data_IF_371688300443
#
_entry.id   IF_371688300443
#
_cell.length_a   1.000
_cell.length_b   1.000
_cell.length_c   1.000
_cell.angle_alpha   90.00
_cell.angle_beta   90.00
_cell.angle_gamma   90.00
#
_symmetry.space_group_name_H-M   'P 1'
#
loop_
_entity.id
_entity.type
_entity.pdbx_description
1 polymer ?
#
# COMPACT_ATOMS: atom_id res chain seq x y z
N UNK A 1 -54.27 -0.82 -32.30
CA UNK A 1 -54.74 -0.52 -30.38
C UNK A 1 -54.72 -2.29 -29.49
N UNK A 2 -53.84 -2.49 -28.90
CA UNK A 2 -52.87 -1.92 -28.03
C UNK A 2 -51.48 -2.59 -28.08
N UNK A 3 -50.63 -2.18 -28.32
CA UNK A 3 -49.65 -1.31 -27.60
C UNK A 3 -48.51 -2.13 -26.85
N UNK A 4 -46.96 -2.18 -27.42
CA UNK A 4 -45.81 -2.55 -27.03
C UNK A 4 -45.83 -2.56 -25.19
N UNK A 5 -45.37 -4.04 -25.26
CA UNK A 5 -44.58 -4.47 -24.02
C UNK A 5 -42.89 -4.39 -24.35
N UNK A 6 -42.47 -3.19 -24.33
CA UNK A 6 -41.10 -2.62 -24.48
C UNK A 6 -40.63 -3.68 -23.17
N UNK A 7 -39.67 -4.84 -23.67
CA UNK A 7 -38.98 -5.11 -23.01
C UNK A 7 -37.72 -4.31 -22.36
N UNK A 8 -37.83 -4.11 -20.62
CA UNK A 8 -36.92 -4.03 -20.05
C UNK A 8 -35.77 -4.87 -20.39
N UNK A 9 -34.79 -4.26 -20.71
CA UNK A 9 -33.39 -4.89 -21.38
C UNK A 9 -32.37 -4.46 -20.50
N UNK A 10 -32.21 -5.80 -19.25
CA UNK A 10 -31.36 -5.06 -18.03
C UNK A 10 -30.14 -4.79 -18.20
N UNK A 11 -29.34 -4.48 -17.31
CA UNK A 11 -28.64 -3.22 -17.45
C UNK A 11 -27.34 -4.46 -17.78
N UNK A 12 -26.59 -3.77 -19.37
CA UNK A 12 -25.76 -4.49 -19.84
C UNK A 12 -24.37 -4.59 -18.81
N UNK A 13 -23.17 -5.63 -19.24
CA UNK A 13 -22.32 -5.44 -18.24
C UNK A 13 -21.41 -4.59 -18.63
N UNK A 14 -20.70 -3.94 -19.12
CA UNK A 14 -20.02 -2.87 -19.09
C UNK A 14 -20.53 -2.00 -18.63
N UNK A 15 -21.90 -1.23 -18.52
CA UNK A 15 -22.75 -0.52 -17.63
C UNK A 15 -22.63 -0.85 -15.73
N UNK A 16 -22.96 -1.89 -15.94
CA UNK A 16 -22.53 -2.65 -14.40
C UNK A 16 -21.30 -2.31 -13.90
N UNK A 17 -20.37 -2.71 -14.67
CA UNK A 17 -18.44 -2.16 -14.19
C UNK A 17 -18.31 -1.10 -13.79
N UNK A 18 -18.38 -0.33 -15.18
CA UNK A 18 -18.76 0.78 -14.50
C UNK A 18 -19.43 1.88 -13.75
N UNK A 19 -20.46 1.33 -13.27
CA UNK A 19 -21.16 1.93 -12.02
C UNK A 19 -20.72 1.65 -10.86
N UNK A 20 -20.11 0.10 -11.06
CA UNK A 20 -19.53 -0.27 -9.56
C UNK A 20 -17.86 0.72 -9.51
N UNK A 21 -17.23 0.90 -10.63
CA UNK A 21 -16.02 1.84 -10.51
C UNK A 21 -15.88 3.22 -10.19
N UNK A 22 -17.35 4.00 -10.68
CA UNK A 22 -17.42 5.35 -10.28
C UNK A 22 -17.91 5.21 -8.57
N UNK A 23 -19.04 3.94 -8.02
CA UNK A 23 -19.25 4.24 -7.22
C UNK A 23 -18.00 3.94 -6.15
N UNK A 24 -16.96 3.67 -6.11
CA UNK A 24 -16.27 3.00 -5.31
C UNK A 24 -14.93 4.17 -5.45
N UNK A 25 -14.76 5.09 -6.46
CA UNK A 25 -14.16 6.17 -6.71
C UNK A 25 -14.72 7.17 -5.95
N UNK A 26 -15.96 7.57 -5.90
CA UNK A 26 -16.89 8.22 -5.18
C UNK A 26 -16.22 7.88 -3.73
N UNK A 27 -16.94 7.06 -3.36
CA UNK A 27 -16.72 6.36 -2.41
C UNK A 27 -14.99 6.96 -1.43
N UNK A 28 -13.89 6.62 -2.25
CA UNK A 28 -12.26 6.81 -1.98
C UNK A 28 -11.90 8.17 -2.09
N UNK A 29 -13.11 9.25 -3.05
CA UNK A 29 -12.78 10.56 -3.06
C UNK A 29 -13.05 11.30 -1.28
N UNK A 30 -13.68 10.38 -0.82
CA UNK A 30 -14.28 10.73 0.94
C UNK A 30 -14.92 12.33 0.80
N UNK A 31 -16.16 12.59 -0.27
CA UNK A 31 -16.87 13.76 -0.16
C UNK A 31 -17.34 14.16 1.14
N UNK A 32 -17.91 13.00 2.14
CA UNK A 32 -18.14 13.28 3.43
C UNK A 32 -17.13 12.92 4.82
N UNK A 33 -17.95 13.71 5.54
CA UNK A 33 -17.41 13.55 7.00
C UNK A 33 -16.80 11.92 7.92
N UNK A 34 -18.18 10.98 7.21
CA UNK A 34 -18.08 9.56 7.99
C UNK A 34 -17.96 8.75 6.95
N UNK A 35 -17.22 7.53 7.11
CA UNK A 35 -17.55 6.61 6.35
C UNK A 35 -18.90 5.88 6.85
N UNK A 36 -19.50 5.80 7.91
CA UNK A 36 -20.67 5.62 8.27
C UNK A 36 -21.76 5.84 7.92
N UNK A 37 -21.57 7.21 7.19
CA UNK A 37 -22.65 8.43 6.67
C UNK A 37 -23.68 7.46 5.91
N UNK A 38 -24.70 7.45 5.96
CA UNK A 38 -26.04 6.47 5.57
C UNK A 38 -25.69 7.48 4.09
N UNK A 39 -25.52 8.37 3.32
CA UNK A 39 -25.10 8.61 2.18
C UNK A 39 -24.12 7.30 1.36
N UNK A 40 -22.98 7.73 2.27
CA UNK A 40 -21.70 6.57 1.59
C UNK A 40 -22.04 5.29 1.99
N UNK A 41 -23.14 4.68 2.79
CA UNK A 41 -23.28 3.49 2.86
C UNK A 41 -24.52 3.17 1.98
N UNK A 42 -24.86 3.61 1.38
CA UNK A 42 -25.96 3.85 0.03
C UNK A 42 -25.33 3.40 -1.20
N UNK A 43 -24.37 4.21 -1.51
CA UNK A 43 -23.30 4.14 -2.54
C UNK A 43 -22.18 2.82 -2.35
N UNK A 44 -22.22 2.61 -1.41
CA UNK A 44 -21.04 1.21 -1.22
C UNK A 44 -22.07 0.15 -1.29
N UNK A 45 -23.62 -0.35 -1.00
CA UNK A 45 -24.74 -1.00 -1.28
C UNK A 45 -24.59 -0.94 -2.93
N UNK A 46 -25.11 -0.01 -3.40
CA UNK A 46 -24.99 -0.16 -4.80
C UNK A 46 -24.03 -0.55 -5.36
N UNK A 47 -22.88 -0.34 -5.29
CA UNK A 47 -21.89 -0.16 -5.87
C UNK A 47 -21.77 -2.12 -5.78
N UNK A 48 -22.01 -2.58 -4.68
CA UNK A 48 -21.56 -4.18 -4.40
C UNK A 48 -22.78 -5.24 -4.95
N UNK A 49 -24.01 -3.92 -5.41
CA UNK A 49 -24.82 -4.86 -6.24
C UNK A 49 -24.85 -4.71 -7.74
N UNK A 50 -24.31 -3.97 -7.89
CA UNK A 50 -23.87 -3.95 -9.38
C UNK A 50 -22.72 -4.44 -9.71
N UNK A 51 -21.88 -4.73 -8.56
CA UNK A 51 -20.53 -5.56 -8.87
C UNK A 51 -20.34 -7.29 -9.03
N UNK A 52 -21.70 -7.64 -7.70
CA UNK A 52 -22.20 -8.44 -7.98
C UNK A 52 -22.68 -9.33 -9.31
N UNK A 53 -23.61 -8.31 -9.93
CA UNK A 53 -24.64 -8.77 -11.23
C UNK A 53 -23.37 -8.95 -12.09
N UNK A 54 -22.05 -8.04 -11.99
CA UNK A 54 -21.39 -7.82 -13.23
C UNK A 54 -20.57 -9.15 -12.78
N UNK A 55 -20.30 -9.84 -11.82
CA UNK A 55 -19.56 -11.39 -11.51
C UNK A 55 -20.42 -11.87 -12.32
N UNK A 56 -21.55 -12.02 -11.82
CA UNK A 56 -22.35 -13.01 -11.93
C UNK A 56 -22.33 -13.17 -13.30
N UNK A 57 -22.38 -12.37 -14.30
CA UNK A 57 -22.55 -12.19 -15.74
C UNK A 57 -21.20 -12.49 -16.27
N UNK A 58 -19.89 -12.34 -15.71
CA UNK A 58 -18.60 -12.55 -16.19
C UNK A 58 -18.68 -14.22 -16.27
N UNK A 59 -19.52 -15.32 -15.08
CA UNK A 59 -19.04 -16.52 -14.26
C UNK A 59 -19.89 -16.70 -15.52
N UNK A 60 -21.34 -16.88 -16.25
CA UNK A 60 -22.07 -17.03 -17.10
C UNK A 60 -21.69 -17.14 -18.37
N UNK A 61 -20.98 -16.33 -18.74
CA UNK A 61 -20.23 -15.43 -19.56
C UNK A 61 -18.55 -16.69 -20.09
N UNK A 62 -18.45 -17.19 -18.72
CA UNK A 62 -17.14 -18.35 -19.15
C UNK A 62 -16.14 -17.31 -19.84
N UNK A 63 -15.87 -15.81 -19.44
CA UNK A 63 -15.21 -15.22 -20.16
C UNK A 63 -13.24 -15.16 -19.53
N UNK A 64 -13.50 -16.14 -18.73
CA UNK A 64 -11.74 -16.70 -17.97
C UNK A 64 -12.21 -17.85 -17.76
N UNK A 65 -10.97 -18.64 -18.16
CA UNK A 65 -10.84 -19.87 -17.68
C UNK A 65 -9.41 -20.36 -17.01
N UNK A 66 -9.10 -21.23 -16.18
CA UNK A 66 -7.87 -21.51 -15.70
C UNK A 66 -7.04 -21.87 -16.70
N UNK A 67 -7.18 -22.48 -18.20
CA UNK A 67 -6.44 -23.08 -18.90
C UNK A 67 -5.84 -22.08 -20.21
N UNK A 68 -6.69 -20.74 -20.40
CA UNK A 68 -6.68 -19.76 -20.76
C UNK A 68 -5.27 -19.09 -20.82
N UNK A 69 -4.46 -18.12 -22.10
CA UNK A 69 -3.28 -17.91 -22.05
C UNK A 69 -4.27 -16.49 -21.72
N UNK A 70 -2.71 -15.23 -21.06
CA UNK A 70 -3.58 -13.86 -21.22
C UNK A 70 -3.69 -13.21 -22.48
N UNK A 71 -3.16 -13.63 -23.81
CA UNK A 71 -3.11 -13.35 -25.14
C UNK A 71 -4.24 -13.93 -25.53
N UNK A 72 -4.93 -14.57 -25.07
CA UNK A 72 -6.32 -15.23 -25.79
C UNK A 72 -7.29 -14.08 -25.31
N UNK A 73 -7.48 -13.21 -24.23
CA UNK A 73 -8.65 -12.30 -23.90
C UNK A 73 -8.26 -11.22 -24.54
N UNK A 74 -9.22 -10.86 -24.92
CA UNK A 74 -10.07 -9.30 -25.56
C UNK A 74 -9.11 -8.22 -24.47
N UNK A 75 -9.04 -7.33 -24.92
CA UNK A 75 -8.25 -6.48 -24.70
C UNK A 75 -9.84 -5.62 -23.61
N UNK A 76 -10.84 -5.76 -24.49
CA UNK A 76 -11.93 -4.96 -23.74
C UNK A 76 -12.72 -5.73 -22.19
N UNK A 77 -11.96 -6.96 -22.14
CA UNK A 77 -12.52 -8.15 -21.29
C UNK A 77 -11.61 -8.14 -20.37
N UNK A 78 -10.15 -7.61 -20.69
CA UNK A 78 -8.82 -7.40 -19.24
C UNK A 78 -9.83 -7.11 -17.99
N UNK A 79 -10.51 -5.64 -17.91
CA UNK A 79 -11.18 -4.93 -17.14
C UNK A 79 -11.97 -5.97 -16.00
N UNK A 80 -12.45 -6.70 -16.08
CA UNK A 80 -13.37 -7.84 -15.79
C UNK A 80 -12.81 -8.60 -14.58
N UNK A 81 -11.48 -8.76 -14.68
CA UNK A 81 -10.38 -9.36 -14.30
C UNK A 81 -10.26 -8.47 -12.88
N UNK A 82 -10.90 -7.26 -12.73
CA UNK A 82 -10.88 -6.76 -11.85
C UNK A 82 -11.78 -6.43 -10.59
N UNK A 83 -12.65 -7.10 -11.31
CA UNK A 83 -14.01 -7.63 -10.41
C UNK A 83 -14.08 -7.70 -9.29
N UNK A 84 -13.00 -9.07 -8.56
CA UNK A 84 -13.36 -9.32 -7.46
C UNK A 84 -11.70 -8.46 -6.64
N UNK A 85 -11.13 -7.65 -7.14
CA UNK A 85 -10.63 -6.54 -6.54
C UNK A 85 -11.49 -5.50 -5.84
N UNK A 86 -12.66 -5.03 -6.80
CA UNK A 86 -13.29 -4.09 -6.24
C UNK A 86 -14.17 -4.49 -5.76
N UNK A 87 -14.72 -5.30 -5.82
CA UNK A 87 -15.84 -6.34 -5.02
C UNK A 87 -15.42 -6.40 -3.23
N UNK A 88 -13.80 -7.00 -3.18
CA UNK A 88 -13.03 -6.69 -1.69
C UNK A 88 -13.24 -5.14 -1.34
N UNK A 89 -12.55 -4.36 -2.16
CA UNK A 89 -12.03 -3.19 -1.78
C UNK A 89 -13.65 -2.30 -1.38
N UNK A 90 -14.72 -2.46 -1.88
CA UNK A 90 -16.05 -1.95 -1.50
C UNK A 90 -16.60 -2.19 -0.44
N UNK A 91 -16.12 -4.34 -0.23
CA UNK A 91 -16.65 -4.71 1.21
C UNK A 91 -15.78 -4.11 2.28
N UNK A 92 -14.43 -3.65 2.09
CA UNK A 92 -13.88 -3.29 3.19
C UNK A 92 -14.95 -1.59 3.70
N UNK A 93 -15.24 -1.04 3.08
CA UNK A 93 -16.08 0.54 3.40
C UNK A 93 -17.46 0.13 4.19
N UNK A 94 -17.98 -1.55 4.13
CA UNK A 94 -19.18 -1.64 4.61
C UNK A 94 -19.22 -0.66 5.93
N UNK A 95 -19.86 0.02 6.72
CA UNK A 95 -19.69 -0.15 8.33
C UNK A 95 -20.91 -0.83 8.57
N UNK A 96 -20.40 -1.39 10.02
CA UNK A 96 -21.81 -2.43 10.85
C UNK A 96 -20.14 -3.32 11.81
N UNK A 97 -19.97 -2.56 12.76
CA UNK A 97 -19.37 -3.12 14.07
C UNK A 97 -19.61 -4.21 14.01
N UNK A 98 -20.52 -5.23 14.64
CA UNK A 98 -21.42 -6.23 14.57
C UNK A 98 -20.76 -6.99 13.73
N UNK A 99 -20.81 -6.59 12.66
CA UNK A 99 -20.57 -7.58 10.92
C UNK A 99 -19.08 -7.38 10.43
N UNK A 100 -18.65 -6.51 11.23
CA UNK A 100 -17.30 -6.22 10.91
C UNK A 100 -15.87 -7.64 10.07
N UNK A 101 -16.04 -8.44 11.12
CA UNK A 101 -14.97 -10.18 11.27
C UNK A 101 -15.77 -10.46 9.83
N UNK A 102 -17.42 -10.57 9.84
CA UNK A 102 -17.72 -10.94 8.29
C UNK A 102 -17.06 -10.20 6.95
N UNK A 103 -17.27 -9.26 7.33
CA UNK A 103 -17.06 -7.66 6.31
C UNK A 103 -15.28 -8.49 5.59
N UNK A 104 -14.36 -8.41 6.72
CA UNK A 104 -12.96 -8.47 6.28
C UNK A 104 -13.01 -10.21 5.64
N UNK A 105 -13.84 -11.38 6.28
CA UNK A 105 -13.08 -12.38 5.94
C UNK A 105 -13.96 -12.47 4.21
N UNK A 106 -15.03 -12.05 4.19
CA UNK A 106 -15.64 -11.58 2.62
C UNK A 106 -14.48 -11.25 1.46
N UNK A 107 -14.18 -9.95 2.26
CA UNK A 107 -13.06 -8.65 1.07
C UNK A 107 -11.82 -9.49 0.92
N UNK A 108 -11.36 -10.21 2.06
CA UNK A 108 -9.98 -11.09 1.60
C UNK A 108 -10.37 -12.13 1.16
N UNK A 109 -11.47 -12.96 0.70
CA UNK A 109 -12.19 -14.04 -0.28
C UNK A 109 -11.94 -13.48 -1.44
N UNK A 110 -12.74 -12.39 -1.31
CA UNK A 110 -12.36 -11.57 -2.79
C UNK A 110 -10.92 -10.80 -3.45
N UNK A 111 -10.51 -10.44 -2.52
CA UNK A 111 -8.79 -10.44 -2.80
C UNK A 111 -7.96 -11.73 -3.34
N UNK A 112 -8.40 -12.50 -2.35
CA UNK A 112 -7.60 -13.99 -2.81
C UNK A 112 -7.76 -14.35 -4.28
N UNK A 113 -8.99 -14.31 -4.20
CA UNK A 113 -9.85 -14.73 -5.77
C UNK A 113 -8.97 -13.82 -6.88
N UNK A 114 -8.87 -12.47 -6.71
CA UNK A 114 -8.25 -11.46 -8.07
C UNK A 114 -7.07 -11.89 -7.81
N UNK A 115 -6.29 -12.31 -7.00
CA UNK A 115 -4.60 -12.27 -6.85
C UNK A 115 -4.45 -13.96 -7.40
N UNK A 116 -5.35 -14.88 -7.34
CA UNK A 116 -5.31 -16.36 -7.84
C UNK A 116 -5.61 -16.33 -9.41
N UNK A 117 -6.52 -15.20 -9.87
CA UNK A 117 -7.03 -15.23 -11.10
C UNK A 117 -5.50 -14.14 -11.92
N UNK A 118 -5.23 -13.59 -11.54
CA UNK A 118 -4.27 -12.70 -11.70
C UNK A 118 -2.61 -13.56 -11.82
N UNK A 119 -2.71 -15.22 -11.03
CA UNK A 119 -1.87 -15.31 -11.13
C UNK A 119 -2.20 -16.74 -12.03
N UNK A 120 -2.92 -17.06 -12.21
CA UNK A 120 -3.39 -18.14 -13.19
C UNK A 120 -2.88 -17.63 -14.84
N UNK A 121 -3.11 -16.14 -15.21
CA UNK A 121 -2.35 -15.50 -16.28
C UNK A 121 -1.35 -15.32 -16.34
N UNK A 122 -0.98 -15.30 -15.59
CA UNK A 122 0.81 -15.17 -15.08
C UNK A 122 1.06 -13.11 -14.77
N UNK A 123 0.29 -12.65 -15.00
CA UNK A 123 0.38 -11.42 -14.36
C UNK A 123 0.69 -11.04 -13.03
N UNK A 124 1.60 -12.07 -12.06
CA UNK A 124 2.38 -11.76 -11.37
C UNK A 124 2.81 -12.81 -10.37
N UNK A 125 4.25 -12.60 -10.43
CA UNK A 125 4.75 -13.36 -8.64
C UNK A 125 5.20 -12.72 -7.88
N UNK A 126 3.72 -13.22 -6.96
CA UNK A 126 3.98 -12.85 -5.33
C UNK A 126 3.68 -14.21 -4.74
N UNK A 127 3.96 -14.41 -3.56
CA UNK A 127 3.71 -15.28 -2.66
C UNK A 127 2.00 -15.09 -2.15
N UNK A 128 1.49 -16.44 -2.02
CA UNK A 128 0.51 -16.91 -1.88
C UNK A 128 -0.04 -16.25 -0.15
N UNK A 129 -1.43 -15.58 0.15
CA UNK A 129 -1.00 -15.74 1.78
C UNK A 129 -1.12 -17.11 2.01
N UNK A 130 -1.09 -16.95 3.44
CA UNK A 130 -1.12 -17.98 4.38
C UNK A 130 -2.88 -18.83 4.46
N UNK A 131 -2.51 -20.30 4.22
CA UNK A 131 -3.83 -20.67 4.35
C UNK A 131 -5.00 -20.90 3.13
N UNK A 132 -4.70 -21.04 1.83
CA UNK A 132 -5.01 -21.87 0.79
C UNK A 132 -3.24 -22.47 -0.12
N UNK A 133 -3.44 -23.56 -0.30
CA UNK A 133 -2.64 -24.53 -1.00
C UNK A 133 -2.71 -25.18 -2.27
N UNK A 134 -2.23 -24.46 -3.24
CA UNK A 134 -2.28 -25.31 -4.60
C UNK A 134 -0.70 -25.64 -5.09
N UNK A 135 -0.18 -26.80 -5.26
CA UNK A 135 0.89 -27.26 -5.64
C UNK A 135 1.36 -26.50 -6.47
N UNK A 136 3.24 -26.00 -6.33
CA UNK A 136 3.76 -25.67 -6.85
C UNK A 136 3.87 -26.04 -8.79
N UNK A 137 3.73 -25.62 -9.53
CA UNK A 137 3.58 -26.05 -11.15
C UNK A 137 4.25 -25.00 -11.84
N UNK A 138 5.48 -24.61 -12.15
CA UNK A 138 6.03 -23.87 -13.27
C UNK A 138 6.13 -22.31 -13.05
N UNK A 139 7.26 -22.14 -12.23
CA UNK A 139 7.95 -20.34 -12.52
C UNK A 139 7.82 -20.18 -13.64
N UNK A 140 7.20 -19.72 -14.62
CA UNK A 140 7.08 -18.99 -16.04
C UNK A 140 7.67 -17.49 -15.02
N UNK A 141 9.04 -16.87 -14.88
CA UNK A 141 9.05 -15.72 -14.50
C UNK A 141 9.02 -14.83 -15.84
N UNK A 142 7.74 -13.92 -15.94
CA UNK A 142 7.06 -12.93 -17.60
C UNK A 142 7.17 -11.71 -16.43
N UNK A 143 7.20 -10.71 -17.49
CA UNK A 143 8.01 -9.38 -17.86
C UNK A 143 7.11 -8.35 -16.86
N UNK A 144 6.70 -8.76 -16.31
CA UNK A 144 5.78 -7.89 -15.22
C UNK A 144 6.18 -7.60 -13.83
N UNK A 145 7.12 -8.58 -13.59
CA UNK A 145 7.68 -8.66 -12.19
C UNK A 145 8.60 -7.74 -11.98
N UNK A 146 8.13 -6.45 -11.17
CA UNK A 146 8.67 -5.68 -11.12
C UNK A 146 8.03 -5.17 -9.62
N UNK A 147 7.21 -5.54 -8.59
CA UNK A 147 6.72 -4.83 -7.58
C UNK A 147 7.46 -5.49 -6.43
N UNK A 148 8.60 -5.23 -5.65
CA UNK A 148 8.78 -6.52 -4.39
C UNK A 148 7.80 -5.59 -3.61
N UNK A 149 7.65 -7.43 -3.31
CA UNK A 149 6.01 -7.39 -2.01
C UNK A 149 6.83 -6.76 -0.51
N UNK A 150 5.73 -6.11 0.44
CA UNK A 150 5.97 -5.42 1.20
C UNK A 150 6.93 -6.72 2.76
N UNK A 151 6.97 -7.99 2.09
CA UNK A 151 7.53 -8.98 2.53
C UNK A 151 9.27 -8.83 2.67
N UNK A 152 9.54 -7.85 1.63
CA UNK A 152 10.97 -7.66 0.98
C UNK A 152 11.42 -6.77 2.07
N UNK A 153 10.30 -5.36 2.68
CA UNK A 153 10.41 -4.32 3.60
C UNK A 153 10.79 -5.15 4.97
N UNK A 154 10.17 -5.75 5.08
CA UNK A 154 9.89 -6.62 6.60
C UNK A 154 11.23 -7.54 6.55
N UNK A 155 12.05 -8.10 5.67
CA UNK A 155 12.91 -8.88 5.84
C UNK A 155 14.45 -7.69 5.52
N UNK A 156 14.37 -6.77 4.86
CA UNK A 156 15.41 -6.07 4.92
C UNK A 156 15.74 -5.46 6.00
N UNK A 157 17.25 -5.43 6.30
CA UNK A 157 17.91 -5.14 7.58
C UNK A 157 17.49 -3.33 7.77
N UNK A 158 17.39 -3.40 8.90
CA UNK A 158 16.99 -1.52 9.57
C UNK A 158 17.83 -0.66 8.42
N UNK A 159 19.17 -0.65 8.09
CA UNK A 159 19.82 0.12 7.12
C UNK A 159 19.32 0.15 5.62
N UNK A 160 18.94 -0.82 5.29
CA UNK A 160 18.41 -1.40 4.02
C UNK A 160 16.90 -1.17 3.86
N UNK A 161 16.09 -0.91 4.80
CA UNK A 161 14.45 -0.84 4.63
C UNK A 161 14.08 0.56 3.98
N UNK A 162 15.28 1.37 4.26
CA UNK A 162 14.52 2.75 3.75
C UNK A 162 14.82 3.18 2.25
N UNK A 163 15.86 2.52 1.72
CA UNK A 163 16.07 2.18 0.39
C UNK A 163 15.04 0.96 -0.63
N UNK A 164 14.75 0.27 0.43
CA UNK A 164 13.84 -0.29 -0.43
C UNK A 164 12.20 0.78 -0.58
N UNK A 165 11.91 0.79 0.61
CA UNK A 165 10.52 1.84 0.67
C UNK A 165 10.98 3.07 -0.47
N UNK A 166 11.92 3.43 -0.39
CA UNK A 166 12.48 4.62 -1.28
C UNK A 166 11.89 4.23 -2.94
N UNK A 167 12.67 2.85 -3.11
CA UNK A 167 12.19 2.30 -4.41
C UNK A 167 11.23 2.32 -5.07
N UNK A 168 10.43 1.08 -3.97
CA UNK A 168 8.78 0.81 -4.10
C UNK A 168 7.70 1.99 -3.94
N UNK A 169 7.77 2.87 -3.46
CA UNK A 169 7.74 4.46 -3.74
C UNK A 169 7.35 5.02 -4.82
N UNK A 170 8.98 4.74 -5.60
CA UNK A 170 9.16 5.36 -6.83
C UNK A 170 8.71 4.30 -8.07
N UNK A 171 8.21 3.57 -7.89
CA UNK A 171 7.87 2.65 -9.04
C UNK A 171 6.15 2.41 -9.10
N UNK A 172 5.73 2.81 -7.57
CA UNK A 172 4.60 3.20 -7.55
C UNK A 172 3.95 4.38 -8.35
N UNK A 173 4.87 5.41 -8.29
CA UNK A 173 4.69 6.67 -8.68
C UNK A 173 4.91 6.56 -10.02
N UNK A 174 5.92 6.24 -10.78
CA UNK A 174 5.70 6.03 -11.69
C UNK A 174 4.33 5.60 -12.52
N UNK A 175 4.43 4.05 -12.26
CA UNK A 175 2.83 3.11 -12.49
C UNK A 175 1.67 4.13 -12.22
N UNK A 176 1.56 4.78 -11.48
CA UNK A 176 0.23 5.80 -11.60
C UNK A 176 0.08 7.31 -12.54
N UNK A 177 1.70 7.32 -12.81
CA UNK A 177 2.20 8.98 -13.84
C UNK A 177 1.65 7.60 -15.02
N UNK A 178 1.95 7.20 -15.49
CA UNK A 178 1.82 6.23 -16.72
C UNK A 178 0.36 5.81 -17.08
N UNK A 179 -0.55 5.64 -15.55
CA UNK A 179 -1.81 5.76 -15.73
C UNK A 179 -2.58 6.83 -16.14
N UNK A 180 -2.21 7.68 -15.07
CA UNK A 180 -3.19 9.27 -15.69
C UNK A 180 -2.53 9.93 -17.47
N UNK A 181 -1.59 9.17 -17.39
CA UNK A 181 -1.10 9.68 -18.55
C UNK A 181 -2.68 9.33 -19.81
N UNK A 182 -2.28 8.11 -20.12
CA UNK A 182 -3.11 7.02 -20.70
C UNK A 182 -4.97 7.69 -20.38
N UNK A 183 -5.27 7.10 -19.00
CA UNK A 183 -6.28 7.36 -18.71
C UNK A 183 -7.16 8.56 -19.64
N UNK A 184 -7.09 9.40 -20.09
CA UNK A 184 -7.65 10.45 -20.79
C UNK A 184 -7.87 10.26 -22.20
N UNK A 185 -6.73 9.43 -23.08
CA UNK A 185 -6.74 8.63 -24.05
C UNK A 185 -7.83 7.15 -24.13
N UNK A 186 -7.90 6.92 -23.19
CA UNK A 186 -8.72 5.47 -22.76
C UNK A 186 -9.68 5.27 -22.99
N UNK A 187 -10.36 7.09 -22.16
CA UNK A 187 -11.95 7.37 -21.80
C UNK A 187 -12.44 8.26 -23.09
N UNK A 188 -11.49 9.18 -23.78
CA UNK A 188 -11.95 9.85 -25.07
C UNK A 188 -11.96 8.84 -26.42
N UNK A 189 -11.52 7.60 -26.14
CA UNK A 189 -11.76 6.20 -26.98
C UNK A 189 -10.68 6.70 -28.41
N UNK A 190 -9.80 7.28 -27.94
CA UNK A 190 -8.91 7.73 -28.56
C UNK A 190 -7.77 6.61 -28.90
N UNK A 191 -7.80 5.82 -27.28
CA UNK A 191 -6.66 4.91 -28.00
C UNK A 191 -6.84 3.75 -28.57
N UNK A 192 -5.65 3.08 -29.14
CA UNK A 192 -5.53 1.84 -29.88
C UNK A 192 -5.67 0.75 -29.14
N UNK A 193 -6.33 -0.62 -29.30
CA UNK A 193 -6.10 -1.78 -29.08
C UNK A 193 -5.11 -2.01 -27.71
N UNK A 194 -3.62 -1.76 -28.61
CA UNK A 194 -2.81 -1.91 -28.11
C UNK A 194 -2.22 -1.23 -26.52
N UNK A 195 -2.55 0.32 -26.88
CA UNK A 195 -2.83 1.41 -25.34
C UNK A 195 -4.08 0.64 -24.93
N UNK A 196 -5.00 0.22 -25.44
CA UNK A 196 -5.97 -0.26 -24.08
C UNK A 196 -5.30 -1.58 -23.43
N UNK A 197 -4.95 -2.06 -24.19
CA UNK A 197 -4.36 -3.07 -23.34
C UNK A 197 -3.25 -2.98 -22.50
N UNK A 198 -2.37 -2.31 -22.76
CA UNK A 198 -1.40 -1.74 -21.74
C UNK A 198 -1.71 -0.94 -20.55
N UNK A 199 -2.78 -0.09 -20.62
CA UNK A 199 -3.93 0.38 -19.96
C UNK A 199 -4.30 -0.32 -18.58
N UNK A 200 -5.25 -1.06 -19.43
CA UNK A 200 -5.29 -2.26 -18.44
C UNK A 200 -4.59 -3.31 -17.71
N UNK A 201 -3.82 -3.91 -18.00
CA UNK A 201 -2.12 -4.59 -17.33
C UNK A 201 -1.98 -3.58 -16.42
N UNK A 202 -1.66 -2.02 -17.10
CA UNK A 202 -1.04 -1.33 -16.03
C UNK A 202 -2.32 -1.51 -14.33
N UNK A 203 -3.33 -0.99 -15.11
CA UNK A 203 -4.60 -0.97 -13.72
C UNK A 203 -4.43 -2.31 -13.02
N UNK A 204 -4.57 -3.68 -14.06
CA UNK A 204 -4.39 -4.75 -12.95
C UNK A 204 -3.20 -4.86 -12.28
N UNK A 205 -1.75 -4.38 -12.43
CA UNK A 205 -0.75 -4.54 -11.43
C UNK A 205 -0.60 -3.41 -10.50
N UNK A 206 -1.33 -2.23 -10.73
CA UNK A 206 -2.08 -1.45 -9.42
C UNK A 206 -2.64 -2.01 -8.52
N UNK A 207 -3.77 -2.92 -8.83
CA UNK A 207 -5.04 -3.55 -8.10
C UNK A 207 -4.35 -4.71 -7.35
N UNK A 208 -3.20 -5.46 -7.76
CA UNK A 208 -1.95 -6.64 -7.57
C UNK A 208 -1.63 -6.05 -5.68
N UNK A 209 -0.99 -4.82 -6.82
CA UNK A 209 0.07 -4.01 -5.34
C UNK A 209 -1.10 -3.48 -3.83
N UNK A 210 -2.51 -3.34 -4.71
CA UNK A 210 -3.29 -3.09 -3.38
C UNK A 210 -3.97 -4.02 -2.38
N UNK A 211 -4.30 -5.26 -3.98
CA UNK A 211 -4.85 -6.21 -2.88
C UNK A 211 -4.00 -6.76 -1.96
N UNK A 212 -2.36 -6.77 -2.26
CA UNK A 212 -1.78 -7.29 -1.12
C UNK A 212 -1.22 -6.72 0.05
N UNK A 213 -1.37 -5.49 0.03
CA UNK A 213 -1.19 -4.40 1.21
C UNK A 213 -2.76 -4.36 2.45
N UNK A 214 -3.88 -4.81 1.62
CA UNK A 214 -5.12 -4.55 2.06
C UNK A 214 -5.48 -6.10 2.55
N UNK A 215 -5.04 -7.42 1.93
CA UNK A 215 -4.67 -8.38 3.01
C UNK A 215 -3.79 -8.70 3.87
N UNK A 216 -2.97 -8.11 4.04
CA UNK A 216 -1.52 -7.83 5.07
C UNK A 216 -2.86 -7.04 6.19
N UNK A 217 -3.54 -5.75 5.82
CA UNK A 217 -3.87 -4.69 6.84
C UNK A 217 -5.25 -5.61 7.59
N UNK A 218 -6.31 -6.39 7.04
CA UNK A 218 -7.04 -7.39 6.84
C UNK A 218 -6.74 -8.45 8.10
N UNK A 219 -5.66 -8.98 7.70
CA UNK A 219 -5.12 -10.35 8.34
C UNK A 219 -4.65 -9.93 10.24
N UNK A 220 -3.87 -8.69 10.23
CA UNK A 220 -3.82 -7.70 11.02
C UNK A 220 -4.79 -7.22 11.87
N UNK A 221 -6.34 -6.78 11.30
CA UNK A 221 -7.43 -6.04 12.16
C UNK A 221 -8.06 -7.51 12.75
N UNK A 222 -8.01 -8.95 12.04
CA UNK A 222 -8.86 -9.80 12.03
C UNK A 222 -8.04 -10.50 13.34
N UNK A 223 -6.60 -10.49 13.57
CA UNK A 223 -6.21 -10.85 14.93
C UNK A 223 -6.60 -10.09 15.97
N UNK A 224 -6.69 -8.85 16.19
CA UNK A 224 -6.85 -7.79 16.92
C UNK A 224 -8.68 -8.25 17.22
N UNK A 225 -9.12 -8.41 16.33
CA UNK A 225 -10.70 -8.16 16.81
C UNK A 225 -11.30 -9.87 16.89
N UNK A 226 -10.45 -10.79 16.88
CA UNK A 226 -10.72 -12.26 17.13
C UNK A 226 -9.82 -12.10 18.72
N UNK A 227 -9.11 -11.60 19.08
CA UNK A 227 -8.59 -11.45 20.37
C UNK A 227 -9.39 -10.18 21.60
N UNK A 228 -10.01 -9.57 21.07
CA UNK A 228 -11.32 -8.84 21.28
C UNK A 228 -12.12 -9.90 21.76
N UNK A 229 -12.83 -10.57 21.11
CA UNK A 229 -13.73 -11.30 21.01
C UNK A 229 -13.46 -12.43 22.40
N UNK A 230 -12.40 -13.18 22.44
CA UNK A 230 -12.31 -13.81 23.69
C UNK A 230 -11.56 -13.07 24.97
N UNK A 231 -11.14 -11.94 25.25
CA UNK A 231 -11.26 -11.36 26.44
C UNK A 231 -12.88 -10.69 26.41
N UNK A 232 -13.72 -10.50 25.75
CA UNK A 232 -14.92 -9.97 26.05
C UNK A 232 -16.12 -11.60 26.42
N UNK A 233 -15.51 -12.62 25.81
CA UNK A 233 -15.50 -14.09 26.33
C UNK A 233 -15.29 -14.69 28.13
N UNK A 234 -14.11 -14.12 27.67
CA UNK A 234 -13.67 -14.69 29.45
C UNK A 234 -13.77 -13.44 30.67
N UNK A 235 -15.63 -13.42 30.37
CA UNK A 235 -16.13 -12.66 31.64
C UNK A 235 -15.50 -13.19 32.91
N UNK A 236 -14.60 -12.28 33.46
CA UNK A 236 -14.28 -12.37 34.73
C UNK A 236 -15.34 -12.76 36.07
N UNK A 237 -14.88 -14.04 36.32
CA UNK A 237 -15.89 -14.61 37.25
C UNK A 237 -16.57 -13.20 38.32
N UNK A 238 -17.96 -13.66 38.90
CA UNK A 238 -18.97 -11.90 39.28
C UNK A 238 -17.93 -11.72 40.50
N UNK A 239 -17.05 -10.75 40.33
CA UNK A 239 -16.86 -10.07 41.69
C UNK A 239 -18.42 -9.12 41.64
N UNK A 240 -19.00 -10.07 42.97
CA UNK A 240 -20.04 -9.68 43.81
C UNK A 240 -18.86 -8.27 44.48
N UNK A 241 -20.20 -7.79 44.84
CA UNK A 241 -19.62 -6.77 45.68
C UNK A 241 -18.92 -7.07 47.09
N UNK A 242 -17.71 -6.57 47.28
CA UNK A 242 -16.91 -6.50 48.04
C UNK A 242 -15.81 -5.81 47.57
N UNK A 243 -15.94 -4.37 47.33
CA UNK A 243 -14.78 -3.53 47.36
C UNK A 243 -13.63 -3.65 48.75
N UNK A 244 -12.43 -4.44 48.07
CA UNK A 244 -11.90 -4.86 48.90
C UNK A 244 -11.41 -3.48 49.56
N UNK A 245 -11.66 -2.96 50.78
CA UNK A 245 -10.55 -1.38 50.83
C UNK A 245 -8.73 -1.59 51.16
N UNK A 246 -8.61 -1.36 50.03
CA UNK A 246 -7.00 -1.04 49.67
C UNK A 246 -6.77 -0.40 50.72
N UNK A 247 -5.99 -1.18 51.61
CA UNK A 247 -4.97 -0.54 52.20
C UNK A 247 -3.90 0.95 51.62
N UNK A 248 -4.22 1.96 52.11
CA UNK A 248 -3.85 3.10 51.34
C UNK A 248 -1.99 2.61 51.52
N UNK A 249 -1.48 2.63 50.29
CA UNK A 249 -0.28 2.61 50.07
C UNK A 249 0.73 3.65 51.11
N UNK A 250 1.52 3.58 51.67
CA UNK A 250 2.71 4.02 52.65
C UNK A 250 3.22 5.27 51.48
N UNK A 251 3.49 6.26 51.31
CA UNK A 251 4.29 7.42 50.21
C UNK A 251 5.53 6.54 50.57
N UNK A 252 5.83 6.17 49.73
CA UNK A 252 7.49 6.24 49.62
C UNK A 252 8.31 7.38 48.62
N UNK A 253 9.21 7.40 49.01
CA UNK A 253 10.15 8.61 48.12
C UNK A 253 11.26 8.01 47.41
N UNK A 254 10.73 8.51 46.00
CA UNK A 254 11.61 7.91 44.92
C UNK A 254 12.98 8.73 45.04
N UNK A 255 13.97 7.85 45.25
CA UNK A 255 15.69 7.96 45.93
C UNK A 255 15.83 8.20 44.38
N UNK A 256 15.85 9.28 43.53
CA UNK A 256 16.46 9.87 42.63
C UNK A 256 18.08 9.33 42.65
N UNK A 257 18.65 8.66 41.80
CA UNK A 257 20.10 8.69 41.48
C UNK A 257 20.90 7.41 40.81
N UNK A 258 20.34 6.43 41.58
CA UNK A 258 21.04 5.33 40.72
C UNK A 258 20.55 4.59 39.15
N UNK A 259 18.85 5.01 39.08
CA UNK A 259 18.27 4.33 37.75
C UNK A 259 18.77 5.49 36.91
N UNK A 260 18.14 6.99 37.45
CA UNK A 260 18.57 8.30 35.92
C UNK A 260 19.78 8.41 36.23
N UNK A 261 20.97 7.95 37.03
CA UNK A 261 22.34 8.08 36.57
C UNK A 261 22.74 6.78 35.21
N UNK A 262 21.84 5.59 35.27
CA UNK A 262 22.10 4.78 34.35
C UNK A 262 21.75 5.18 32.99
N UNK A 263 21.20 5.89 32.88
CA UNK A 263 20.14 6.83 31.98
C UNK A 263 20.67 7.76 31.36
N UNK A 264 21.11 8.71 32.10
CA UNK A 264 21.61 10.22 32.17
C UNK A 264 23.57 9.92 32.08
N UNK A 265 23.83 8.99 32.63
CA UNK A 265 25.05 9.31 32.94
C UNK A 265 26.21 8.92 31.54
N UNK A 266 27.22 9.34 31.77
CA UNK A 266 28.55 8.96 30.64
C UNK A 266 28.38 7.43 30.78
N UNK A 267 27.76 6.66 30.29
CA UNK A 267 28.51 5.15 30.32
C UNK A 267 26.94 4.78 29.52
N UNK A 268 26.56 5.34 28.61
CA UNK A 268 26.22 4.41 27.54
C UNK A 268 27.39 3.47 26.47
N UNK A 269 27.15 2.28 26.53
CA UNK A 269 28.30 1.94 25.36
C UNK A 269 27.93 2.15 24.21
N UNK A 270 28.07 3.36 23.74
CA UNK A 270 27.92 3.81 22.26
C UNK A 270 28.47 4.64 21.87
N UNK A 271 28.92 5.58 22.61
CA UNK A 271 30.06 6.92 21.85
C UNK A 271 30.77 6.14 20.91
N UNK A 272 30.48 6.34 19.51
CA UNK A 272 31.09 5.40 18.93
C UNK A 272 32.75 5.57 18.66
N UNK A 273 33.67 5.08 19.07
CA UNK A 273 34.95 4.96 19.31
C UNK A 273 35.89 5.02 18.12
N UNK A 274 35.03 4.83 16.91
CA UNK A 274 35.67 5.28 15.28
C UNK A 274 35.28 5.73 14.62
N UNK A 275 36.38 6.90 13.75
CA UNK A 275 35.16 7.57 12.86
C UNK A 275 35.01 6.92 11.89
N UNK A 276 33.95 7.44 10.88
CA UNK A 276 33.37 6.13 9.20
C UNK A 276 34.94 6.33 8.51
N UNK A 277 35.71 7.11 8.24
CA UNK A 277 37.14 6.67 7.87
C UNK A 277 37.93 5.62 8.42
N UNK A 278 38.21 5.31 9.83
CA UNK A 278 38.91 4.73 10.67
C UNK A 278 38.09 2.83 10.32
N UNK A 279 36.47 3.16 10.09
CA UNK A 279 36.16 1.72 9.94
C UNK A 279 35.77 1.00 8.23
N UNK A 280 36.21 2.47 7.52
CA UNK A 280 36.35 2.23 6.19
C UNK A 280 37.52 1.31 5.99
N UNK A 281 39.10 1.71 6.99
CA UNK A 281 40.65 1.58 6.66
C UNK A 281 40.61 -0.07 7.74
N UNK A 282 39.43 -0.45 8.48
CA UNK A 282 39.73 -1.57 9.38
C UNK A 282 38.93 -2.89 8.19
N UNK A 283 37.59 -2.44 7.91
CA UNK A 283 37.43 -3.54 6.40
C UNK A 283 38.35 -3.58 5.48
N UNK A 284 38.91 -2.37 5.09
CA UNK A 284 39.54 -2.53 4.19
C UNK A 284 40.88 -3.86 4.41
N UNK A 285 41.43 -3.84 5.29
CA UNK A 285 42.49 -4.31 6.24
C UNK A 285 42.15 -6.14 6.49
N UNK A 286 40.76 -6.39 6.59
CA UNK A 286 40.33 -7.23 6.71
C UNK A 286 39.97 -8.53 5.41
N UNK A 287 40.03 -7.63 4.78
CA UNK A 287 39.66 -8.10 3.00
C UNK A 287 38.44 -8.31 2.59
N UNK A 288 37.23 -7.94 3.40
CA UNK A 288 35.63 -8.46 3.39
C UNK A 288 34.78 -7.06 2.65
N UNK A 289 35.46 -6.36 1.87
CA UNK A 289 34.99 -5.64 0.92
C UNK A 289 35.19 -5.89 -0.35
N UNK A 290 34.27 -6.16 -1.41
CA UNK A 290 35.12 -6.63 -2.85
C UNK A 290 35.62 -5.43 -3.44
N UNK A 291 36.41 -5.61 -3.98
CA UNK A 291 37.63 -4.57 -5.14
C UNK A 291 36.49 -3.79 -5.93
N UNK A 292 36.42 -2.44 -5.22
CA UNK A 292 36.07 -1.42 -6.38
C UNK A 292 37.28 -1.68 -7.53
N UNK A 293 37.33 -2.40 -8.21
CA UNK A 293 38.68 -1.76 -9.09
C UNK A 293 38.59 -0.37 -9.89
N UNK A 294 39.90 0.09 -9.19
CA UNK A 294 40.01 1.42 -9.73
C UNK A 294 39.95 1.27 -11.21
N UNK A 295 39.36 2.74 -11.34
CA UNK A 295 39.23 2.90 -13.02
C UNK A 295 40.15 2.49 -13.77
N UNK A 296 40.79 2.13 -14.83
CA UNK A 296 41.62 1.84 -15.35
C UNK A 296 41.76 3.00 -16.44
N UNK A 297 42.54 4.13 -16.34
CA UNK A 297 42.76 5.83 -17.13
C UNK A 297 42.90 5.25 -18.43
N UNK A 298 41.74 4.88 -19.47
CA UNK A 298 42.16 4.97 -20.69
C UNK A 298 42.19 6.58 -21.03
N UNK A 299 43.13 6.88 -22.04
CA UNK A 299 43.14 7.80 -22.90
C UNK A 299 42.85 8.14 -24.24
N UNK A 300 41.65 8.73 -24.22
CA UNK A 300 40.95 9.32 -25.39
C UNK A 300 40.02 10.26 -25.37
N UNK A 301 40.86 12.03 -25.40
CA UNK A 301 39.85 13.12 -25.51
C UNK A 301 38.84 13.26 -26.17
N UNK A 302 37.44 13.51 -25.81
CA UNK A 302 36.56 14.46 -26.63
C UNK A 302 35.40 14.63 -25.60
N UNK A 303 35.15 15.49 -24.43
CA UNK A 303 34.22 16.42 -24.07
C UNK A 303 33.99 16.45 -22.82
N UNK A 304 35.25 16.68 -21.69
CA UNK A 304 35.11 17.22 -20.24
C UNK A 304 34.63 18.68 -20.22
N UNK A 305 34.11 19.54 -20.86
CA UNK A 305 34.08 20.84 -21.20
C UNK A 305 32.52 20.62 -20.86
N UNK A 306 31.88 20.30 -21.24
CA UNK A 306 30.15 20.47 -21.35
C UNK A 306 29.96 19.36 -20.35
N UNK A 307 30.68 18.15 -19.40
CA UNK A 307 30.29 17.56 -18.49
C UNK A 307 30.52 18.44 -17.23
N UNK A 308 31.88 19.06 -17.15
CA UNK A 308 32.08 19.98 -15.70
C UNK A 308 31.35 20.89 -15.76
N UNK A 309 30.67 21.75 -16.81
CA UNK A 309 29.51 23.05 -16.47
C UNK A 309 28.00 22.55 -16.69
N UNK A 310 27.72 21.11 -16.54
CA UNK A 310 26.50 20.47 -16.28
C UNK A 310 26.83 20.30 -14.74
N UNK A 311 27.84 19.59 -14.71
CA UNK A 311 28.20 19.66 -12.79
C UNK A 311 28.06 20.45 -11.98
N UNK A 312 29.30 21.61 -12.31
CA UNK A 312 28.65 23.15 -11.75
C UNK A 312 27.54 23.40 -11.63
N UNK A 313 26.47 23.37 -12.86
CA UNK A 313 25.43 24.35 -12.98
C UNK A 313 24.20 23.40 -11.79
N UNK A 314 24.93 22.40 -11.76
CA UNK A 314 23.73 21.25 -11.11
C UNK A 314 24.79 21.87 -9.71
N UNK A 315 25.57 21.65 -8.88
CA UNK A 315 26.23 22.19 -7.47
C UNK A 315 25.21 23.47 -7.45
N UNK A 316 25.35 24.60 -8.43
CA UNK A 316 24.96 25.70 -8.44
C UNK A 316 23.60 25.89 -8.17
N UNK A 317 22.32 25.06 -8.73
CA UNK A 317 21.02 24.46 -8.14
C UNK A 317 20.75 24.22 -6.76
N UNK A 318 21.77 23.40 -6.67
CA UNK A 318 21.65 22.70 -5.19
C UNK A 318 21.86 23.58 -4.32
N UNK A 319 22.83 24.50 -4.10
CA UNK A 319 22.90 25.64 -3.62
C UNK A 319 21.55 26.57 -3.35
N UNK A 320 21.62 27.34 -5.01
CA UNK A 320 20.21 27.71 -4.60
C UNK A 320 18.68 27.46 -3.85
N UNK A 321 18.79 25.72 -4.14
CA UNK A 321 17.86 25.49 -3.43
C UNK A 321 17.51 25.15 -2.60
N UNK A 322 19.30 24.85 -1.74
CA UNK A 322 19.14 25.14 -0.21
C UNK A 322 18.96 25.98 0.40
N UNK A 323 19.62 27.02 -0.36
CA UNK A 323 19.07 28.75 0.51
C UNK A 323 17.66 28.59 0.37
N UNK A 324 16.65 28.77 -0.97
CA UNK A 324 15.34 28.64 -0.89
C UNK A 324 14.62 28.05 0.29
N UNK A 325 15.33 26.63 0.42
CA UNK A 325 14.36 25.58 1.26
C UNK A 325 15.05 26.41 2.74
N UNK A 326 16.27 26.89 3.10
CA UNK A 326 16.79 27.41 4.40
C UNK A 326 15.51 28.78 4.50
N UNK A 327 15.54 29.67 3.58
CA UNK A 327 14.62 30.92 3.72
C UNK A 327 12.99 30.36 4.15
N UNK A 328 12.42 29.40 3.66
CA UNK A 328 11.02 28.77 3.73
C UNK A 328 11.29 28.00 4.97
N UNK A 329 11.95 27.73 5.69
CA UNK A 329 12.22 27.08 6.53
C UNK A 329 12.04 28.46 8.16
N UNK A 330 12.95 29.13 8.09
CA UNK A 330 12.73 30.31 8.71
C UNK A 330 11.42 31.27 8.56
N UNK A 331 10.94 31.33 7.85
CA UNK A 331 9.69 32.15 7.56
C UNK A 331 8.44 31.13 8.10
N UNK A 332 8.64 29.42 8.23
CA UNK A 332 7.78 28.79 8.50
C UNK A 332 7.91 28.70 10.17
N UNK A 333 9.19 28.73 11.15
CA UNK A 333 9.14 29.00 12.06
C UNK A 333 8.91 30.43 13.08
N UNK A 334 8.95 31.48 12.03
CA UNK A 334 8.36 32.96 12.42
C UNK A 334 6.82 32.64 12.61
N UNK A 335 6.09 31.67 12.01
CA UNK A 335 4.76 31.88 11.89
C UNK A 335 4.22 30.70 12.79
N UNK A 336 5.33 29.76 13.36
CA UNK A 336 4.88 28.57 14.55
C UNK A 336 5.72 28.45 15.51
N UNK A 337 5.49 29.47 16.45
CA UNK A 337 6.63 29.73 17.65
C UNK A 337 6.31 28.54 18.34
N UNK A 338 7.70 28.00 19.01
CA UNK A 338 7.45 26.79 20.00
C UNK A 338 6.37 26.82 21.02
N UNK A 339 5.81 26.17 21.35
CA UNK A 339 4.62 26.08 22.23
C UNK A 339 3.58 26.82 22.21
N UNK A 340 3.55 26.44 20.73
CA UNK A 340 1.61 27.17 20.14
C UNK A 340 0.32 26.11 20.26
N UNK A 341 0.98 24.65 20.50
CA UNK A 341 -0.07 23.79 20.95
C UNK A 341 -0.14 23.28 22.33
N UNK A 342 0.04 23.94 23.17
CA UNK A 342 0.65 23.38 24.67
C UNK A 342 0.32 24.56 25.82
N UNK A 343 -0.71 24.91 26.14
CA UNK A 343 -1.10 26.25 26.82
C UNK A 343 -2.50 26.07 27.90
N UNK A 344 -2.77 24.87 27.78
CA UNK A 344 -4.25 24.32 28.38
C UNK A 344 -3.73 23.46 29.65
N UNK A 345 -2.68 23.24 29.92
CA UNK A 345 -2.05 22.24 30.54
C UNK A 345 -1.21 22.67 31.83
N UNK A 346 -1.50 24.21 32.73
CA UNK A 346 -0.80 24.73 33.76
C UNK A 346 -1.50 24.20 35.04
N UNK A 347 -1.33 23.15 36.28
CA UNK A 347 -2.13 22.78 36.61
C UNK A 347 -2.32 23.44 37.70
#
# INVERSE_FOLDING_TARGET
KMAEAGGAEGPRLAELLATGWRLWEEVEAGTEPSSSAPAVQDKVRRGLDALQQAAAMVAQLELFSENEELEEIASADLRYLLLPALLGALTLRQAGPGQRLEHLEGARRHLARFLRLCRAYGLGAFAQPPGFTLKPSLQRANLYSSLPSLARITQASLTVRPLVTNYIYKQRKELENRLASMKTFVESGQADDDQMREFYLLQIQKWISISLEEIESIDQEMVILKSRGTIKQSSAPPHGTSRQVRTPLKPFILTRDAAQAKVFGAGYPGVPTMTVDDWYEQRRRQGVMPGQSVPQRTPAAVNDEEQKKQQEKKEEEDDEEALQKARDWDDWKDTHPKGYGNRQNMG
#
